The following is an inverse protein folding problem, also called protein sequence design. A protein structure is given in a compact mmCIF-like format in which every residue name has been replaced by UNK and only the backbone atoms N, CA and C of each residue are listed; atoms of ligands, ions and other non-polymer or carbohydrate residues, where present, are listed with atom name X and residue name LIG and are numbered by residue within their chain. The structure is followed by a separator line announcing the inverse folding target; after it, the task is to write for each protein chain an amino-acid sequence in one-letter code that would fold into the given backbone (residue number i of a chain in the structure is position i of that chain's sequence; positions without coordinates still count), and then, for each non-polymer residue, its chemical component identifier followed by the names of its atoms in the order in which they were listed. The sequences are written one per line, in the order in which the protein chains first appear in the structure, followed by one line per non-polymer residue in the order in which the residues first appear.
data_IF_274552006842
#
_entry.id   IF_274552006842
#
_cell.length_a   1.000
_cell.length_b   1.000
_cell.length_c   1.000
_cell.angle_alpha   90.00
_cell.angle_beta   90.00
_cell.angle_gamma   90.00
#
_symmetry.space_group_name_H-M   'P 1'
#
loop_
_entity.id
_entity.type
_entity.pdbx_description
1 polymer ?
#
# COMPACT_ATOMS: atom_id res chain seq x y z
N UNK A 1 -14.02 7.34 12.07
CA UNK A 1 -14.52 7.69 10.63
C UNK A 1 -13.32 8.41 9.59
N UNK A 2 -12.42 9.84 10.83
CA UNK A 2 -11.92 10.99 9.96
C UNK A 2 -10.74 9.89 9.65
N UNK A 3 -9.96 8.81 9.98
CA UNK A 3 -8.69 8.53 10.04
C UNK A 3 -8.46 7.71 8.40
N UNK A 4 -9.74 6.82 9.04
CA UNK A 4 -10.22 5.58 7.49
C UNK A 4 -10.49 6.65 6.19
N UNK A 5 -10.99 8.15 6.47
CA UNK A 5 -11.26 8.37 5.10
C UNK A 5 -9.54 9.36 4.59
N UNK A 6 -8.66 9.77 5.37
CA UNK A 6 -7.35 10.01 5.38
C UNK A 6 -6.23 9.26 4.77
N UNK A 7 -6.86 7.74 4.76
CA UNK A 7 -6.15 6.59 4.65
C UNK A 7 -6.59 6.35 3.54
N UNK A 8 -8.06 6.39 2.91
CA UNK A 8 -8.54 6.08 1.94
C UNK A 8 -8.07 7.25 0.49
N UNK A 9 -7.78 8.18 0.87
CA UNK A 9 -7.45 9.46 0.22
C UNK A 9 -5.87 9.37 -0.16
N UNK A 10 -4.91 8.70 0.43
CA UNK A 10 -3.71 8.23 -0.37
C UNK A 10 -3.26 7.60 -1.01
N UNK A 11 -2.32 8.29 -2.03
CA UNK A 11 -1.90 7.64 -3.09
C UNK A 11 -1.21 6.44 -3.06
N UNK A 12 -0.92 5.45 -3.71
CA UNK A 12 0.05 3.98 -3.81
C UNK A 12 1.15 4.67 -2.89
N UNK A 13 2.00 5.48 -3.57
CA UNK A 13 3.02 6.14 -3.14
C UNK A 13 3.78 6.36 -1.98
N UNK A 14 2.64 7.57 -1.35
CA UNK A 14 2.65 8.02 -0.41
C UNK A 14 2.28 7.46 1.19
N UNK A 15 1.13 6.14 0.64
CA UNK A 15 1.24 5.11 1.82
C UNK A 15 2.15 4.07 1.66
N UNK A 16 2.84 4.12 0.69
CA UNK A 16 4.20 3.32 0.90
C UNK A 16 5.10 4.04 1.98
N UNK A 17 5.49 4.97 1.30
CA UNK A 17 6.14 6.11 1.98
C UNK A 17 6.12 6.29 3.70
N UNK A 18 4.97 6.57 4.30
CA UNK A 18 4.59 6.61 5.78
C UNK A 18 4.59 5.62 6.00
N UNK A 19 4.59 4.16 5.28
CA UNK A 19 4.64 2.64 6.11
C UNK A 19 6.25 2.36 6.28
N UNK A 20 6.91 2.83 5.04
CA UNK A 20 8.59 2.53 5.32
C UNK A 20 9.16 3.71 6.47
N UNK A 21 8.04 4.37 7.02
CA UNK A 21 8.93 5.36 7.95
C UNK A 21 8.46 4.85 9.10
N UNK A 22 7.11 4.37 9.58
CA UNK A 22 7.19 3.18 10.62
C UNK A 22 7.69 2.28 10.69
N UNK A 23 8.07 1.42 10.06
CA UNK A 23 9.18 0.46 9.87
C UNK A 23 10.01 0.85 10.59
N UNK A 24 10.71 1.79 10.13
CA UNK A 24 12.16 2.81 10.15
C UNK A 24 12.28 2.52 11.87
N UNK A 25 11.06 3.61 11.83
CA UNK A 25 10.63 4.09 13.37
C UNK A 25 10.86 2.88 14.54
N UNK A 26 10.25 1.51 14.05
CA UNK A 26 9.73 0.28 14.83
C UNK A 26 11.19 -0.30 15.02
N UNK A 27 12.12 -0.67 14.09
CA UNK A 27 13.46 -1.30 13.49
C UNK A 27 14.37 -0.52 14.77
N UNK A 28 14.41 0.76 14.67
CA UNK A 28 14.85 1.44 15.43
C UNK A 28 14.97 1.70 16.85
N UNK A 29 13.82 0.27 17.57
CA UNK A 29 13.69 0.30 18.93
C UNK A 29 13.05 1.67 19.75
N UNK A 30 13.21 2.67 19.20
CA UNK A 30 12.72 3.75 19.83
C UNK A 30 11.47 3.90 20.27
N UNK A 31 10.98 4.87 21.35
CA UNK A 31 9.52 4.92 21.79
C UNK A 31 9.17 3.93 22.74
N UNK A 32 7.80 4.90 23.49
CA UNK A 32 6.83 3.63 24.29
C UNK A 32 5.90 2.55 23.74
N UNK A 33 6.33 1.54 24.92
CA UNK A 33 5.22 0.82 24.17
C UNK A 33 4.21 1.00 23.70
N UNK A 34 3.48 2.42 23.79
CA UNK A 34 2.11 2.75 23.37
C UNK A 34 2.48 2.68 22.01
N UNK A 35 3.65 3.90 21.78
CA UNK A 35 3.78 4.48 20.27
C UNK A 35 3.79 2.98 19.80
N UNK A 36 4.58 2.23 20.64
CA UNK A 36 5.04 1.08 19.21
C UNK A 36 3.61 -0.28 18.46
N UNK A 37 3.10 0.13 19.58
CA UNK A 37 1.81 -0.55 19.19
C UNK A 37 0.75 0.77 18.34
N UNK A 38 0.53 1.81 18.21
CA UNK A 38 -0.09 2.74 16.93
C UNK A 38 0.43 3.00 15.94
N UNK A 39 2.31 2.57 15.75
CA UNK A 39 3.04 2.68 14.96
C UNK A 39 2.52 1.30 14.19
N UNK A 40 2.34 0.54 14.85
CA UNK A 40 2.16 -1.29 13.94
C UNK A 40 0.71 -1.35 13.26
N UNK A 41 -0.86 -0.59 14.20
CA UNK A 41 -1.83 -0.52 13.94
C UNK A 41 -1.75 0.49 12.89
N UNK A 42 -0.91 1.62 12.48
CA UNK A 42 -1.10 2.57 11.53
C UNK A 42 -0.47 1.43 10.30
N UNK A 43 0.99 0.82 10.51
CA UNK A 43 1.47 0.28 9.44
C UNK A 43 0.51 -0.88 9.26
N UNK A 44 -0.26 -1.68 9.63
CA UNK A 44 -1.02 -2.45 8.89
C UNK A 44 -1.97 -2.15 8.47
N UNK A 45 -2.58 -0.88 8.89
CA UNK A 45 -3.47 -0.17 7.76
C UNK A 45 -2.92 0.31 6.47
N UNK A 46 -2.11 0.63 6.71
CA UNK A 46 -1.26 1.58 5.08
C UNK A 46 -0.93 0.56 4.02
N UNK A 47 -0.13 -1.32 4.73
CA UNK A 47 -0.17 -2.53 4.32
C UNK A 47 -1.67 -2.43 3.49
N UNK A 48 -2.51 -2.88 4.16
CA UNK A 48 -4.04 -3.08 3.83
C UNK A 48 -4.36 -2.36 2.41
N UNK A 49 -4.27 -1.16 2.75
CA UNK A 49 -4.17 -0.02 1.48
C UNK A 49 -3.66 0.01 0.71
N UNK A 50 -2.19 -0.22 0.41
CA UNK A 50 -1.37 -1.03 -0.55
C UNK A 50 -1.67 -2.30 -1.02
N UNK A 51 -1.97 -3.14 -1.19
CA UNK A 51 -2.12 -4.50 -1.30
C UNK A 51 -3.65 -4.43 -1.80
N UNK A 52 -5.17 -3.85 -1.73
CA UNK A 52 -5.76 -3.08 -2.38
C UNK A 52 -5.88 -2.02 -3.65
N UNK A 53 -5.05 -1.53 -3.45
CA UNK A 53 -4.04 -0.60 -4.71
C UNK A 53 -3.57 -1.20 -6.23
N UNK A 54 -2.74 -2.12 -5.65
CA UNK A 54 -1.82 -3.23 -6.33
C UNK A 54 -2.96 -3.74 -7.37
N UNK A 55 -4.05 -4.58 -6.26
CA UNK A 55 -4.77 -5.51 -6.80
C UNK A 55 -6.14 -4.44 -7.94
N UNK A 56 -6.41 -3.55 -7.43
CA UNK A 56 -7.02 -2.75 -8.16
C UNK A 56 -5.76 -2.29 -9.69
N UNK A 57 -5.02 -2.17 -9.20
CA UNK A 57 -3.95 -2.00 -10.97
C UNK A 57 -4.12 -3.02 -11.29
N UNK A 58 -3.56 -4.47 -10.96
CA UNK A 58 -3.56 -5.67 -11.63
C UNK A 58 -4.62 -5.91 -12.37
N UNK A 59 -5.73 -5.46 -11.81
CA UNK A 59 -7.40 -5.92 -12.34
C UNK A 59 -7.35 -5.50 -13.71
N UNK A 60 -6.77 -3.60 -13.19
CA UNK A 60 -7.31 -3.20 -14.93
C UNK A 60 -6.14 -3.31 -15.84
N UNK A 61 -5.00 -3.41 -15.50
CA UNK A 61 -3.96 -4.20 -16.34
C UNK A 61 -4.67 -5.29 -17.12
N UNK A 62 -5.07 -6.70 -16.11
CA UNK A 62 -5.53 -7.78 -16.95
C UNK A 62 -6.95 -7.45 -17.96
N UNK A 63 -7.68 -6.66 -17.92
CA UNK A 63 -9.06 -6.10 -18.59
C UNK A 63 -7.97 -5.20 -20.44
N UNK A 64 -7.25 -4.90 -19.85
CA UNK A 64 -6.30 -4.41 -20.94
C UNK A 64 -6.38 -5.35 -21.77
N UNK A 65 -5.53 -6.64 -21.06
CA UNK A 65 -4.55 -7.57 -21.77
C UNK A 65 -5.82 -8.52 -22.64
N UNK A 66 -6.73 -8.62 -21.81
CA UNK A 66 -8.25 -9.52 -22.33
C UNK A 66 -8.92 -9.09 -23.54
N UNK A 67 -8.88 -7.39 -23.79
CA UNK A 67 -9.85 -6.58 -24.90
C UNK A 67 -9.02 -7.09 -26.09
N UNK A 68 -9.75 -6.67 -27.40
CA UNK A 68 -9.91 -6.98 -28.82
C UNK A 68 -8.29 -6.47 -29.02
N UNK A 69 -7.45 -5.94 -28.40
CA UNK A 69 -6.57 -5.34 -28.99
C UNK A 69 -5.04 -6.61 -28.43
N UNK A 70 -5.48 -7.58 -27.78
CA UNK A 70 -4.68 -8.42 -27.39
C UNK A 70 -3.06 -7.76 -26.74
N UNK A 71 -2.38 -8.91 -26.17
CA UNK A 71 -0.96 -8.29 -25.06
C UNK A 71 -0.14 -7.73 -26.22
N UNK A 72 0.27 -6.38 -25.60
CA UNK A 72 1.36 -6.24 -26.09
C UNK A 72 1.85 -5.79 -24.72
N UNK A 73 2.87 -7.59 -24.38
CA UNK A 73 3.87 -7.39 -23.18
C UNK A 73 4.17 -9.02 -22.80
N UNK A 74 4.35 -9.28 -23.92
CA UNK A 74 5.19 -10.69 -23.47
C UNK A 74 6.68 -10.18 -23.76
N UNK A 75 7.24 -11.02 -22.99
CA UNK A 75 8.67 -10.45 -23.35
C UNK A 75 9.01 -9.89 -21.88
N UNK A 76 9.51 -10.79 -20.53
CA UNK A 76 10.31 -10.27 -19.82
C UNK A 76 10.72 -11.75 -19.19
N UNK A 77 11.61 -12.01 -19.81
CA UNK A 77 13.03 -13.55 -19.67
C UNK A 77 13.02 -13.20 -18.05
#
# INVERSE_FOLDING_TARGET
MTAQRELAALSFEDALQELEEIVRSLEGGKGSLAQAIADYERGSALRQHCERKLAEAEAKVQAIVEGPGGPVLRDVE
#
